data_IF_953806061152
#
_entry.id   IF_953806061152
#
_cell.length_a   1.000
_cell.length_b   1.000
_cell.length_c   1.000
_cell.angle_alpha   90.00
_cell.angle_beta   90.00
_cell.angle_gamma   90.00
#
_symmetry.space_group_name_H-M   'P 1'
#
loop_
_entity.id
_entity.type
_entity.pdbx_description
1 polymer ?
#
# COMPACT_ATOMS: atom_id res chain seq x y z
N UNK A 1 -25.29 7.65 0.50
CA UNK A 1 -23.81 7.28 0.31
C UNK A 1 -23.30 6.92 -1.04
N UNK A 2 -22.45 7.62 -1.66
CA UNK A 2 -22.12 6.69 -2.99
C UNK A 2 -20.93 6.08 -2.92
N UNK A 3 -20.10 5.02 -3.43
CA UNK A 3 -19.28 4.38 -3.41
C UNK A 3 -19.01 4.33 -5.05
N UNK A 4 -17.77 4.99 -5.56
CA UNK A 4 -16.96 5.63 -6.95
C UNK A 4 -15.70 4.66 -6.55
N UNK A 5 -15.41 3.33 -7.61
CA UNK A 5 -14.06 3.21 -7.91
C UNK A 5 -14.06 3.99 -9.84
N UNK A 6 -12.66 4.07 -9.21
CA UNK A 6 -12.28 5.29 -10.27
C UNK A 6 -10.91 4.38 -10.42
N UNK A 7 -10.56 5.05 -12.13
CA UNK A 7 -8.94 5.02 -12.20
C UNK A 7 -7.93 5.64 -12.95
N UNK A 8 -7.03 6.44 -12.84
CA UNK A 8 -5.96 6.88 -14.00
C UNK A 8 -4.81 6.63 -14.02
N UNK A 9 -4.58 6.67 -15.36
CA UNK A 9 -3.01 6.75 -15.78
C UNK A 9 -1.80 7.58 -15.14
N UNK A 10 -1.11 6.81 -14.32
CA UNK A 10 -0.32 7.25 -13.47
C UNK A 10 0.51 6.90 -12.87
N UNK A 11 1.91 7.71 -13.79
CA UNK A 11 3.84 7.18 -13.22
C UNK A 11 4.14 7.18 -12.04
N UNK A 12 3.47 7.95 -11.18
CA UNK A 12 4.37 8.46 -10.03
C UNK A 12 2.71 9.13 -8.90
N UNK A 13 2.77 7.78 -8.00
CA UNK A 13 1.21 7.65 -7.02
C UNK A 13 1.66 9.55 -6.04
N UNK A 14 2.91 9.58 -5.79
CA UNK A 14 2.99 10.90 -5.35
C UNK A 14 2.49 12.04 -5.34
N UNK A 15 1.99 12.44 -6.87
CA UNK A 15 1.59 13.38 -7.66
C UNK A 15 0.22 13.41 -7.38
N UNK A 16 -0.67 12.10 -7.07
CA UNK A 16 -1.99 11.98 -7.48
C UNK A 16 -2.43 12.40 -5.64
N UNK A 17 -2.10 11.40 -5.24
CA UNK A 17 -2.48 10.60 -3.79
C UNK A 17 -2.83 11.51 -2.49
N UNK A 18 -1.67 12.80 -2.93
CA UNK A 18 -2.28 14.06 -1.81
C UNK A 18 -3.27 15.04 -2.23
N UNK A 19 -3.79 14.47 -3.70
CA UNK A 19 -4.71 15.26 -4.28
C UNK A 19 -6.46 14.52 -3.76
N UNK A 20 -6.48 13.19 -3.27
CA UNK A 20 -7.19 13.09 -2.77
C UNK A 20 -7.60 12.92 -1.59
N UNK A 21 -9.08 13.36 -0.98
CA UNK A 21 -9.72 13.68 0.15
C UNK A 21 -10.47 12.17 0.21
N UNK A 22 -9.68 12.27 1.59
CA UNK A 22 -10.52 10.78 2.60
C UNK A 22 -10.56 9.68 1.46
N UNK A 23 -10.07 8.77 0.70
CA UNK A 23 -9.97 8.07 -0.26
C UNK A 23 -10.13 6.57 0.66
N UNK A 24 -11.01 6.08 0.42
CA UNK A 24 -11.07 4.36 1.33
C UNK A 24 -10.09 3.59 1.06
N UNK A 25 -9.74 3.59 -0.49
CA UNK A 25 -8.52 2.73 -0.93
C UNK A 25 -7.98 3.71 -2.27
N UNK A 26 -6.79 3.08 -2.27
CA UNK A 26 -5.62 3.92 -3.37
C UNK A 26 -4.98 2.62 -3.52
N UNK A 27 -4.97 1.77 -4.88
CA UNK A 27 -3.88 1.13 -5.58
C UNK A 27 -2.99 1.60 -6.67
N UNK A 28 -2.13 1.41 -6.86
CA UNK A 28 -0.95 1.34 -7.81
C UNK A 28 -0.15 0.51 -8.39
N UNK A 29 -0.27 0.07 -9.67
CA UNK A 29 0.53 -1.06 -10.24
C UNK A 29 2.14 -0.48 -10.79
N UNK A 30 2.30 0.71 -10.94
CA UNK A 30 3.13 1.39 -11.35
C UNK A 30 2.81 2.32 -13.20
N UNK A 31 1.55 1.67 -13.35
CA UNK A 31 1.15 2.45 -14.89
C UNK A 31 -0.46 3.12 -14.20
N UNK A 32 -0.55 2.38 -13.90
CA UNK A 32 -2.39 2.83 -13.28
C UNK A 32 -2.77 3.27 -11.64
N UNK A 33 -3.37 4.10 -11.09
CA UNK A 33 -4.38 4.40 -9.90
C UNK A 33 -5.49 4.12 -9.86
N UNK A 34 -5.66 3.36 -9.11
CA UNK A 34 -7.07 3.07 -8.73
C UNK A 34 -7.92 3.69 -7.20
N UNK A 35 -8.77 4.37 -7.21
CA UNK A 35 -9.20 4.93 -6.01
C UNK A 35 -10.34 4.39 -5.74
N UNK A 36 -10.88 4.10 -4.19
CA UNK A 36 -12.69 3.65 -4.51
C UNK A 36 -12.54 5.20 -3.03
N UNK A 37 -13.83 5.71 -3.76
CA UNK A 37 -14.36 6.84 -3.44
C UNK A 37 -15.72 6.78 -2.63
N UNK A 38 -15.88 7.54 -1.20
CA UNK A 38 -17.16 6.46 -0.44
C UNK A 38 -17.50 8.03 0.06
N UNK A 39 -19.19 8.27 0.26
CA UNK A 39 -19.06 9.63 1.09
C UNK A 39 -20.77 10.23 0.01
N UNK A 40 -21.28 11.22 -0.05
CA UNK A 40 -21.99 12.29 -0.70
C UNK A 40 -21.76 11.91 -2.26
N UNK A 41 -22.65 11.80 -2.64
CA UNK A 41 -22.74 11.64 -4.70
C UNK A 41 -22.11 12.95 -4.75
N UNK A 42 -22.67 14.15 -4.35
CA UNK A 42 -22.12 15.59 -4.73
C UNK A 42 -20.10 15.08 -4.79
N UNK A 43 -20.09 15.03 -4.08
CA UNK A 43 -18.59 15.43 -3.22
C UNK A 43 -17.44 14.11 -3.96
N UNK A 44 -18.24 13.11 -4.10
CA UNK A 44 -17.18 12.08 -4.92
C UNK A 44 -17.09 12.14 -5.99
N UNK A 45 -18.59 12.59 -6.48
CA UNK A 45 -18.50 13.17 -8.28
C UNK A 45 -17.62 14.31 -8.46
N UNK A 46 -17.68 15.10 -7.87
CA UNK A 46 -16.76 16.41 -8.05
C UNK A 46 -15.09 16.12 -7.74
N UNK A 47 -15.00 15.60 -6.99
CA UNK A 47 -13.36 15.09 -6.58
C UNK A 47 -12.99 14.16 -7.77
N UNK A 48 -14.15 13.01 -8.48
CA UNK A 48 -13.91 12.13 -9.87
C UNK A 48 -13.32 13.10 -10.77
N UNK A 49 -14.09 14.10 -11.21
CA UNK A 49 -14.32 15.06 -11.95
C UNK A 49 -12.90 16.11 -12.15
N UNK A 50 -12.90 16.01 -10.72
CA UNK A 50 -11.59 17.41 -10.77
C UNK A 50 -10.19 16.56 -10.80
N UNK A 51 -9.77 15.27 -10.37
CA UNK A 51 -9.20 14.76 -10.92
C UNK A 51 -8.71 14.02 -12.05
N UNK A 52 -9.77 14.24 -13.05
CA UNK A 52 -9.91 13.36 -14.13
C UNK A 52 -10.09 11.69 -13.90
N UNK A 53 -10.80 11.42 -13.03
CA UNK A 53 -10.63 9.90 -12.75
C UNK A 53 -11.89 9.40 -13.79
N UNK A 54 -11.54 8.14 -13.98
CA UNK A 54 -12.40 7.67 -15.48
C UNK A 54 -12.92 6.06 -14.24
N UNK A 55 -14.26 5.68 -14.64
CA UNK A 55 -14.77 4.49 -14.38
C UNK A 55 -14.15 3.77 -14.46
N UNK A 56 -14.41 2.29 -13.59
CA UNK A 56 -13.73 1.40 -14.05
C UNK A 56 -14.54 0.13 -13.33
N UNK A 57 -14.59 -1.32 -13.54
CA UNK A 57 -15.43 -2.37 -13.11
C UNK A 57 -15.04 -2.21 -11.33
N UNK A 58 -13.67 -2.43 -11.40
CA UNK A 58 -12.93 -2.95 -10.41
C UNK A 58 -11.88 -2.49 -10.10
N UNK A 59 -11.47 -2.69 -8.68
CA UNK A 59 -9.96 -2.81 -8.33
C UNK A 59 -9.12 -3.94 -9.22
N UNK A 60 -7.75 -3.49 -9.02
CA UNK A 60 -7.34 -4.48 -9.62
C UNK A 60 -6.71 -6.12 -8.97
N UNK A 61 -6.83 -6.96 -9.73
CA UNK A 61 -6.01 -8.22 -8.67
C UNK A 61 -5.07 -8.27 -7.95
N UNK A 62 -5.02 -8.38 -7.10
CA UNK A 62 -3.61 -8.37 -6.08
C UNK A 62 -3.06 -9.66 -6.47
N UNK A 63 -1.61 -9.07 -7.12
CA UNK A 63 -0.61 -10.55 -6.41
C UNK A 63 -0.23 -11.19 -5.41
N UNK A 64 -0.10 -12.31 -5.62
CA UNK A 64 -0.13 -13.63 -3.98
C UNK A 64 1.56 -13.90 -4.20
N UNK A 65 2.21 -13.45 -4.51
CA UNK A 65 3.74 -13.83 -4.71
C UNK A 65 4.35 -13.96 -3.18
N UNK A 66 4.03 -12.27 -2.66
CA UNK A 66 4.79 -12.08 -1.88
C UNK A 66 4.13 -10.28 -1.02
N UNK A 67 4.19 -10.30 -0.28
CA UNK A 67 4.06 -9.00 0.47
C UNK A 67 4.44 -8.39 1.59
N UNK A 68 4.82 -6.94 0.83
CA UNK A 68 5.37 -6.57 2.44
C UNK A 68 5.12 -4.96 3.12
N UNK A 69 5.50 -4.54 3.86
CA UNK A 69 5.89 -3.38 4.22
C UNK A 69 6.92 -2.13 3.36
N UNK A 70 6.31 -0.86 3.04
CA UNK A 70 7.58 -0.34 1.97
C UNK A 70 7.30 1.25 2.92
N UNK A 71 8.04 2.07 2.75
CA UNK A 71 8.11 3.60 2.98
C UNK A 71 6.99 4.31 1.97
N UNK A 72 6.04 5.35 2.17
CA UNK A 72 5.44 6.25 0.99
C UNK A 72 6.47 6.64 0.18
N UNK A 73 7.69 6.64 0.59
CA UNK A 73 8.81 7.88 -0.43
C UNK A 73 9.33 7.23 -1.28
N UNK A 74 9.42 5.56 -0.80
CA UNK A 74 9.74 4.25 -1.96
C UNK A 74 8.66 3.53 -3.45
N UNK A 75 7.59 3.88 -3.14
CA UNK A 75 6.78 3.64 -3.98
C UNK A 75 6.89 3.43 -5.48
N UNK A 76 7.31 5.11 -5.63
CA UNK A 76 7.68 5.04 -7.01
C UNK A 76 8.99 4.75 -7.57
N UNK A 77 9.41 4.34 -6.52
CA UNK A 77 10.51 3.42 -6.82
C UNK A 77 10.48 1.92 -7.52
N UNK A 78 8.95 1.26 -7.48
CA UNK A 78 8.89 -0.02 -7.16
C UNK A 78 9.03 -0.67 -8.58
N UNK A 79 9.63 -1.87 -9.10
CA UNK A 79 9.88 -2.30 -10.25
C UNK A 79 8.95 -3.77 -10.39
N UNK A 80 8.39 -4.18 -11.17
CA UNK A 80 8.26 -5.76 -11.64
C UNK A 80 6.65 -5.63 -11.86
N UNK A 81 6.17 -6.93 -11.47
CA UNK A 81 4.73 -6.78 -11.13
C UNK A 81 4.40 -6.83 -10.13
N UNK A 82 3.50 -5.71 -9.69
CA UNK A 82 3.35 -5.44 -8.11
C UNK A 82 1.86 -4.96 -8.17
N UNK A 83 1.07 -4.31 -7.28
CA UNK A 83 -0.05 -3.88 -6.62
C UNK A 83 0.17 -3.20 -5.39
N UNK A 84 0.58 -1.77 -5.03
CA UNK A 84 1.03 -0.99 -4.24
C UNK A 84 -0.59 -0.36 -3.31
N UNK A 85 -0.57 -0.61 -2.10
CA UNK A 85 -1.39 0.23 -1.59
C UNK A 85 -1.15 1.64 -0.51
N UNK A 86 -1.76 2.41 -1.67
CA UNK A 86 -0.19 3.93 -1.15
C UNK A 86 -0.70 4.28 -0.34
N UNK A 87 -1.77 4.30 0.40
CA UNK A 87 -1.59 5.10 1.79
C UNK A 87 -1.30 4.18 3.19
N UNK A 88 -1.59 2.82 2.89
CA UNK A 88 -0.92 1.91 3.89
C UNK A 88 0.45 1.68 4.21
N UNK A 89 1.25 1.77 2.50
CA UNK A 89 2.47 1.17 2.77
C UNK A 89 2.73 0.15 2.78
N UNK A 90 2.21 -0.90 1.60
CA UNK A 90 1.95 -2.55 1.54
C UNK A 90 2.02 -2.26 0.36
N UNK A 91 2.85 -3.22 -0.07
CA UNK A 91 3.14 -3.85 -1.79
C UNK A 91 2.90 -5.51 -1.64
N UNK A 92 1.92 -5.58 -2.63
CA UNK A 92 1.83 -7.11 -3.25
C UNK A 92 2.39 -7.54 -4.37
N UNK A 93 3.48 -8.52 -4.39
CA UNK A 93 4.13 -8.64 -5.49
C UNK A 93 3.57 -9.67 -6.06
N UNK A 94 3.80 -10.25 -7.53
CA UNK A 94 3.89 -11.23 -8.20
C UNK A 94 5.20 -12.39 -7.50
N UNK A 95 5.76 -11.61 -8.08
CA UNK A 95 7.31 -12.80 -7.41
C UNK A 95 7.76 -12.80 -6.02
N UNK A 96 8.34 -13.76 -5.09
CA UNK A 96 8.86 -13.98 -4.08
C UNK A 96 9.84 -12.67 -3.71
N UNK A 97 9.44 -12.00 -2.84
CA UNK A 97 10.75 -10.80 -1.90
C UNK A 97 11.31 -11.07 -1.48
N UNK A 98 12.75 -11.42 -1.35
CA UNK A 98 14.23 -11.72 -0.63
C UNK A 98 14.35 -10.41 -0.15
N UNK A 99 14.22 -10.72 1.39
CA UNK A 99 14.59 -9.33 1.89
C UNK A 99 15.70 -9.86 2.15
N UNK A 100 16.85 -8.13 1.88
CA UNK A 100 17.85 -7.95 2.36
C UNK A 100 18.56 -8.65 3.65
N UNK A 101 19.31 -8.96 3.78
CA UNK A 101 19.76 -9.69 4.84
C UNK A 101 20.19 -8.19 5.85
N UNK A 102 19.40 -8.49 7.59
CA UNK A 102 19.65 -7.51 8.16
C UNK A 102 21.09 -7.31 9.12
N UNK A 103 21.41 -6.45 9.47
CA UNK A 103 22.41 -5.65 10.34
C UNK A 103 22.59 -6.90 11.69
N UNK A 104 23.36 -7.73 11.75
CA UNK A 104 23.86 -8.25 13.02
C UNK A 104 23.44 -7.82 13.89
N UNK A 105 23.79 -6.21 14.21
CA UNK A 105 23.52 -5.47 15.40
C UNK A 105 22.12 -4.71 15.23
N UNK A 106 21.48 -4.76 14.64
CA UNK A 106 20.26 -4.84 14.33
C UNK A 106 19.22 -5.47 14.65
N UNK A 107 19.53 -6.67 14.45
CA UNK A 107 18.73 -8.39 15.18
C UNK A 107 18.98 -8.39 15.85
N UNK A 108 20.06 -8.29 16.89
CA UNK A 108 21.28 -8.10 18.07
C UNK A 108 19.56 -7.23 19.10
N UNK A 109 19.79 -5.65 18.80
CA UNK A 109 18.75 -5.01 19.52
C UNK A 109 17.32 -5.36 19.68
N UNK A 110 16.62 -5.56 18.43
CA UNK A 110 15.23 -6.49 18.47
C UNK A 110 15.09 -7.59 18.99
N UNK A 111 16.03 -8.52 19.13
CA UNK A 111 15.70 -9.36 20.21
C UNK A 111 15.99 -9.54 21.75
N UNK A 112 16.95 -7.89 21.85
CA UNK A 112 17.03 -8.08 23.69
C UNK A 112 15.28 -6.82 24.14
N UNK A 113 15.01 -6.35 23.30
CA UNK A 113 14.06 -5.36 23.26
C UNK A 113 12.57 -6.19 23.37
N UNK A 114 12.56 -7.26 22.48
CA UNK A 114 11.67 -8.64 22.59
C UNK A 114 11.37 -9.76 24.06
N UNK A 115 12.68 -9.78 24.07
CA UNK A 115 13.42 -10.45 25.73
C UNK A 115 12.42 -9.72 26.89
N UNK A 116 12.51 -8.41 26.72
CA UNK A 116 12.42 -7.30 27.84
C UNK A 116 10.89 -7.02 28.24
N UNK A 117 10.18 -7.09 26.85
CA UNK A 117 8.88 -6.88 26.84
C UNK A 117 8.06 -7.82 26.81
N UNK A 118 8.72 -9.15 26.30
CA UNK A 118 7.85 -10.69 26.13
C UNK A 118 8.88 -11.72 26.88
N UNK A 119 8.96 -11.46 28.11
CA UNK A 119 10.60 -12.51 28.51
C UNK A 119 10.00 -14.15 28.04
N UNK A 120 8.69 -14.67 28.02
CA UNK A 120 8.13 -15.69 27.75
C UNK A 120 7.79 -16.12 26.67
N UNK A 121 8.11 -15.07 25.43
CA UNK A 121 7.75 -15.75 24.62
C UNK A 121 6.26 -15.60 23.84
N UNK A 122 5.25 -14.98 24.57
CA UNK A 122 3.93 -15.41 24.87
C UNK A 122 3.12 -14.23 23.74
N UNK A 123 3.59 -12.82 23.60
CA UNK A 123 3.44 -12.22 22.76
C UNK A 123 3.65 -12.24 21.22
N UNK A 124 2.90 -12.39 19.99
CA UNK A 124 3.47 -12.68 19.23
C UNK A 124 4.16 -14.13 18.61
N UNK A 125 3.61 -15.30 19.10
CA UNK A 125 3.90 -16.70 19.52
C UNK A 125 4.70 -16.17 17.85
N UNK A 126 5.85 -17.28 17.42
CA UNK A 126 6.03 -17.33 16.19
C UNK A 126 6.48 -16.30 15.19
N UNK A 127 6.65 -15.03 15.91
CA UNK A 127 7.05 -14.03 15.05
C UNK A 127 8.84 -14.08 15.29
N UNK A 128 9.66 -13.85 14.15
CA UNK A 128 11.26 -13.97 14.39
C UNK A 128 11.31 -12.13 14.52
N UNK A 129 11.99 -12.01 15.33
CA UNK A 129 12.67 -10.58 15.30
C UNK A 129 14.16 -10.80 15.22
#
# INVERSE_FOLDING_TARGET
METLQRNIHCADPTTVFPRLHRPTSVLWDGTTLWALLEGHPDDVRAEAAALALAPCEGPPALPSGSRRSISPADIADLTGTFVAEVGVGVVHHAEPWIAPAREPRVVSLARSVKAEFDPNGRLNPGVDV
#
